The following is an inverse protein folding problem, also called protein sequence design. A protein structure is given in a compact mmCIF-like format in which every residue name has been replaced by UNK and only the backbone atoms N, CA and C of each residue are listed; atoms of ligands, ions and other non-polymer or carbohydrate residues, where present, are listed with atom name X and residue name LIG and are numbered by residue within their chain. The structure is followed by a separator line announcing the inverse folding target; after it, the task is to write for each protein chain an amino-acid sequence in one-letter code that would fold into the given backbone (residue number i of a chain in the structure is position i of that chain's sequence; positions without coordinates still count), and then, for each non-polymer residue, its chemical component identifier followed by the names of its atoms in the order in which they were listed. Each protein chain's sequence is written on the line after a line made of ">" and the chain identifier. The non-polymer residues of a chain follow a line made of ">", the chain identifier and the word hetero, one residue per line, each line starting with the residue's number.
data_IF_681022362638
#
_entry.id   IF_681022362638
#
_cell.length_a   1.000
_cell.length_b   1.000
_cell.length_c   1.000
_cell.angle_alpha   90.00
_cell.angle_beta   90.00
_cell.angle_gamma   90.00
#
_symmetry.space_group_name_H-M   'P 1'
#
loop_
_entity.id
_entity.type
_entity.pdbx_description
1 polymer ?
#
# COMPACT_ATOMS: atom_id res chain seq x y z
N UNK A 1 22.34 6.58 -9.11
CA UNK A 1 21.74 7.71 -9.25
C UNK A 1 20.83 7.58 -7.45
N UNK A 2 21.24 8.54 -6.45
CA UNK A 2 20.67 8.68 -5.73
C UNK A 2 19.04 9.14 -5.47
N UNK A 3 17.53 8.25 -4.86
CA UNK A 3 16.54 9.01 -5.24
C UNK A 3 15.61 8.62 -4.24
N UNK A 4 14.51 9.91 -4.05
CA UNK A 4 13.54 9.10 -3.26
C UNK A 4 12.47 8.75 -4.04
N UNK A 5 11.70 8.23 -3.49
CA UNK A 5 10.66 7.26 -3.68
C UNK A 5 9.17 7.54 -2.47
N UNK A 6 8.35 8.53 -2.57
CA UNK A 6 7.14 8.64 -1.68
C UNK A 6 5.63 7.89 -1.64
N UNK A 7 4.77 7.00 -1.38
CA UNK A 7 3.74 6.98 -1.65
C UNK A 7 3.08 7.32 -0.43
N UNK A 8 1.79 8.44 -1.25
CA UNK A 8 0.51 8.90 -0.22
C UNK A 8 -0.47 7.40 -0.15
N UNK A 9 -0.76 6.68 0.58
CA UNK A 9 -1.18 6.05 0.26
C UNK A 9 -2.44 5.65 1.35
N UNK A 10 -3.54 5.18 0.92
CA UNK A 10 -4.89 5.32 1.90
C UNK A 10 -4.56 5.54 3.77
N UNK A 11 -3.68 4.22 3.97
CA UNK A 11 -3.51 3.77 5.20
C UNK A 11 -2.23 4.50 5.56
N UNK A 12 -1.16 4.17 5.00
CA UNK A 12 0.29 4.78 5.35
C UNK A 12 1.03 5.89 4.11
N UNK A 13 1.77 6.83 4.37
CA UNK A 13 2.65 7.29 4.37
C UNK A 13 4.16 6.63 4.38
N UNK A 14 4.70 6.40 3.08
CA UNK A 14 6.27 5.51 3.32
C UNK A 14 6.97 6.37 2.26
N UNK A 15 8.12 6.37 2.68
CA UNK A 15 9.87 6.55 2.13
C UNK A 15 10.35 5.26 1.53
N UNK A 16 11.23 5.50 0.50
CA UNK A 16 12.15 4.82 0.04
C UNK A 16 12.78 5.46 -0.35
N UNK A 17 14.45 6.35 0.51
CA UNK A 17 15.86 6.42 -0.70
C UNK A 17 15.79 5.37 -1.61
N UNK A 18 16.56 5.36 -2.32
CA UNK A 18 17.58 4.32 -2.95
C UNK A 18 18.74 4.85 -3.87
N UNK A 19 19.57 3.94 -4.09
CA UNK A 19 20.74 3.87 -4.94
C UNK A 19 20.02 3.39 -6.59
N UNK A 20 19.75 3.87 -7.68
CA UNK A 20 18.85 3.47 -9.38
C UNK A 20 20.47 3.29 -9.26
N UNK A 21 20.82 2.16 -10.23
CA UNK A 21 21.77 1.75 -11.24
C UNK A 21 21.53 0.52 -12.57
N UNK A 22 21.34 1.16 -13.62
CA UNK A 22 20.98 0.04 -14.85
C UNK A 22 19.66 -0.97 -14.12
N UNK A 23 18.56 -0.30 -13.58
CA UNK A 23 17.12 -0.75 -13.14
C UNK A 23 17.42 -1.72 -12.38
N UNK A 24 18.27 -1.54 -11.27
CA UNK A 24 18.50 -2.00 -10.16
C UNK A 24 18.01 -1.30 -8.95
N UNK A 25 17.12 -1.57 -7.76
CA UNK A 25 17.09 -0.14 -6.92
C UNK A 25 17.62 -1.47 -5.43
N UNK A 26 18.94 -0.31 -5.22
CA UNK A 26 19.39 -1.16 -3.85
C UNK A 26 18.98 0.31 -2.72
N UNK A 27 18.23 -0.32 -1.86
CA UNK A 27 17.89 0.32 -0.56
C UNK A 27 18.45 0.93 -0.05
N UNK A 28 18.65 2.67 0.51
CA UNK A 28 19.46 3.32 1.40
C UNK A 28 18.58 3.58 2.86
N UNK A 29 17.41 3.92 2.45
CA UNK A 29 16.42 3.86 4.22
C UNK A 29 15.20 3.94 3.33
N UNK A 30 14.25 2.99 4.40
CA UNK A 30 13.06 2.67 4.02
C UNK A 30 12.27 3.08 5.34
N UNK A 31 11.12 3.65 5.12
CA UNK A 31 10.06 4.57 6.57
C UNK A 31 8.33 4.29 6.10
N UNK A 32 7.86 3.86 7.10
CA UNK A 32 6.53 3.51 6.68
C UNK A 32 5.87 4.19 8.21
N UNK A 33 5.21 5.13 7.82
CA UNK A 33 4.15 6.04 9.08
C UNK A 33 2.31 5.40 8.74
N UNK A 34 1.31 5.20 9.34
CA UNK A 34 0.15 5.16 9.65
C UNK A 34 -0.38 6.74 9.57
N UNK A 35 -0.81 7.07 8.47
CA UNK A 35 -1.23 8.54 8.25
C UNK A 35 -2.71 8.36 8.29
N UNK A 36 -3.40 7.48 8.15
CA UNK A 36 -4.65 7.12 7.70
C UNK A 36 -5.48 8.16 6.79
N UNK A 37 -4.66 8.33 5.47
CA UNK A 37 -4.94 9.64 4.94
C UNK A 37 -6.71 10.04 4.35
N UNK A 38 -6.51 8.16 3.68
CA UNK A 38 -8.01 7.98 3.65
C UNK A 38 -9.31 7.81 4.50
N UNK A 39 -9.40 8.27 5.71
CA UNK A 39 -9.89 8.09 7.02
C UNK A 39 -11.39 8.75 6.44
N UNK A 40 -12.44 8.26 5.89
CA UNK A 40 -13.70 8.68 6.02
C UNK A 40 -13.67 8.89 4.60
N UNK A 41 -12.76 8.90 3.57
CA UNK A 41 -13.15 9.11 2.32
C UNK A 41 -14.31 8.57 1.33
N UNK A 42 -13.95 7.66 1.96
CA UNK A 42 -15.54 6.61 0.96
C UNK A 42 -16.59 7.58 1.10
N UNK A 43 -16.71 8.04 2.42
CA UNK A 43 -18.30 8.37 2.12
C UNK A 43 -18.32 9.71 2.33
N UNK A 44 -17.25 10.76 2.33
CA UNK A 44 -16.99 11.80 2.35
C UNK A 44 -16.88 13.03 1.29
N UNK A 45 -15.87 12.05 0.30
CA UNK A 45 -15.27 12.26 -0.80
C UNK A 45 -14.31 13.56 -0.68
N UNK A 46 -13.86 13.54 0.59
CA UNK A 46 -12.96 14.56 0.92
C UNK A 46 -11.57 14.22 1.77
N UNK A 47 -10.80 14.76 1.50
CA UNK A 47 -9.51 14.43 2.52
C UNK A 47 -9.45 15.15 3.83
N UNK A 48 -9.91 14.70 4.76
CA UNK A 48 -9.65 15.52 6.02
C UNK A 48 -8.77 16.10 7.04
N UNK A 49 -9.01 17.55 7.39
CA UNK A 49 -8.00 18.29 7.81
C UNK A 49 -7.00 17.67 8.98
N UNK A 50 -7.51 16.35 10.16
CA UNK A 50 -6.48 15.88 10.63
C UNK A 50 -5.72 14.80 9.88
N UNK A 51 -6.32 13.64 9.23
CA UNK A 51 -5.54 13.27 8.31
C UNK A 51 -4.09 13.86 7.21
N UNK A 52 -4.79 14.89 6.97
CA UNK A 52 -4.15 16.05 5.96
C UNK A 52 -2.70 16.53 6.96
N UNK A 53 -2.56 17.00 8.12
CA UNK A 53 -1.85 17.27 9.36
C UNK A 53 -1.07 16.06 9.61
N UNK A 54 -1.77 15.02 9.37
CA UNK A 54 -0.95 13.55 9.97
C UNK A 54 0.26 13.37 8.95
N UNK A 55 0.06 13.53 7.69
CA UNK A 55 0.57 13.74 6.71
C UNK A 55 1.61 14.47 6.24
N UNK A 56 1.26 15.83 6.65
CA UNK A 56 2.06 17.16 6.57
C UNK A 56 2.98 16.98 7.29
N UNK A 57 3.04 16.74 9.00
CA UNK A 57 4.06 16.31 9.95
C UNK A 57 4.95 14.47 9.30
N UNK A 58 4.28 13.99 8.76
CA UNK A 58 5.52 12.64 7.88
C UNK A 58 6.07 13.47 7.13
N UNK A 59 5.46 14.22 6.52
CA UNK A 59 6.43 14.79 5.09
C UNK A 59 7.36 15.71 5.53
N UNK A 60 6.93 16.44 6.29
CA UNK A 60 8.23 17.59 7.15
C UNK A 60 9.77 16.27 7.29
N UNK A 61 9.61 15.21 8.20
CA UNK A 61 10.36 14.37 8.60
C UNK A 61 10.89 13.56 7.44
N UNK A 62 10.44 13.06 6.08
CA UNK A 62 10.81 12.42 5.07
C UNK A 62 11.34 13.32 4.35
N UNK A 63 10.98 14.45 4.13
CA UNK A 63 11.53 15.93 3.52
C UNK A 63 13.44 16.13 4.17
N UNK A 64 13.69 15.96 5.74
CA UNK A 64 14.88 16.64 6.14
C UNK A 64 15.64 15.19 6.24
N UNK A 65 15.18 13.29 5.89
CA UNK A 65 15.72 12.34 5.54
C UNK A 65 16.19 12.31 4.60
N UNK A 66 15.49 12.45 3.54
CA UNK A 66 15.96 12.59 2.27
C UNK A 66 17.17 13.62 1.82
N UNK A 67 17.28 14.62 2.09
CA UNK A 67 17.78 15.65 2.34
C UNK A 67 19.38 15.47 2.39
N UNK A 68 19.61 15.08 3.76
CA UNK A 68 20.46 14.39 4.96
C UNK A 68 21.42 13.36 4.04
N UNK A 69 20.43 12.00 3.65
CA UNK A 69 20.84 11.07 2.91
C UNK A 69 21.21 11.30 1.10
N UNK A 70 20.90 12.76 0.48
CA UNK A 70 21.89 13.33 -0.59
C UNK A 70 20.91 12.44 -2.07
N UNK A 71 19.52 12.51 -1.24
CA UNK A 71 18.35 12.37 -2.56
C UNK A 71 18.52 13.11 -3.82
N UNK A 72 18.73 12.58 -5.12
CA UNK A 72 19.14 14.17 -6.17
C UNK A 72 17.49 14.11 -6.75
N UNK A 73 16.94 12.94 -6.65
CA UNK A 73 15.07 13.47 -7.35
C UNK A 73 14.58 12.43 -6.28
N UNK A 74 12.93 13.00 -6.27
CA UNK A 74 12.22 12.80 -5.55
C UNK A 74 10.80 12.52 -6.16
N UNK A 75 10.15 11.47 -6.44
CA UNK A 75 9.10 11.53 -6.58
C UNK A 75 7.87 11.01 -5.55
N UNK A 76 6.56 12.02 -5.36
CA UNK A 76 5.53 11.53 -4.83
C UNK A 76 4.44 10.54 -5.50
N UNK A 77 4.03 9.79 -5.44
CA UNK A 77 2.80 9.20 -5.95
C UNK A 77 2.04 9.15 -4.57
N UNK A 78 0.67 9.23 -5.41
CA UNK A 78 -0.69 9.39 -4.42
C UNK A 78 -1.67 8.35 -4.85
N UNK A 79 -2.51 7.47 -4.53
CA UNK A 79 -3.39 6.56 -4.70
C UNK A 79 -5.10 6.57 -4.98
N UNK A 80 -5.43 5.58 -4.63
CA UNK A 80 -6.61 5.55 -3.89
C UNK A 80 -7.57 6.50 -3.61
N UNK A 81 -7.23 7.21 -1.78
CA UNK A 81 -7.66 8.19 -1.01
C UNK A 81 -7.51 9.52 -1.56
N UNK A 82 -6.21 10.08 -2.17
CA UNK A 82 -6.34 11.23 -2.91
C UNK A 82 -6.72 11.52 -4.52
N UNK A 83 -7.03 10.16 -4.96
CA UNK A 83 -8.01 9.97 -6.35
C UNK A 83 -9.34 10.40 -6.19
N UNK A 84 -10.12 9.44 -4.96
CA UNK A 84 -11.02 9.08 -4.80
C UNK A 84 -12.10 10.71 -4.35
N UNK A 85 -11.21 11.53 -3.67
CA UNK A 85 -11.45 13.56 -2.98
C UNK A 85 -11.17 13.76 -3.59
N UNK A 86 -12.51 15.00 -3.61
CA UNK A 86 -12.29 16.33 -4.33
C UNK A 86 -11.60 17.51 -4.32
N UNK A 87 -10.69 17.10 -3.20
CA UNK A 87 -9.52 18.05 -2.93
C UNK A 87 -8.47 17.34 -2.97
N UNK A 88 -7.84 16.61 -3.51
CA UNK A 88 -6.92 15.49 -3.65
C UNK A 88 -6.06 16.22 -4.43
N UNK A 89 -6.68 16.68 -5.70
CA UNK A 89 -5.58 17.64 -6.78
C UNK A 89 -4.85 18.81 -6.03
N UNK A 90 -5.70 19.56 -5.09
CA UNK A 90 -5.45 20.86 -4.60
C UNK A 90 -4.34 20.22 -2.82
N UNK A 91 -4.44 19.11 -2.75
CA UNK A 91 -3.52 18.90 -1.55
C UNK A 91 -2.27 18.16 -2.01
N UNK A 92 -2.14 17.94 -3.60
CA UNK A 92 -1.14 17.46 -4.36
C UNK A 92 -0.16 18.76 -4.65
N UNK A 93 -0.68 20.04 -5.07
CA UNK A 93 0.08 21.31 -5.64
C UNK A 93 0.07 21.44 -4.38
N UNK A 94 -0.56 21.67 -3.29
CA UNK A 94 0.32 21.85 -1.92
C UNK A 94 1.67 21.11 -1.35
N UNK A 95 1.52 19.89 -1.76
CA UNK A 95 2.94 19.14 -1.02
C UNK A 95 3.82 19.68 -2.06
N UNK A 96 3.80 20.34 -3.57
CA UNK A 96 4.94 20.34 -4.64
C UNK A 96 4.99 21.47 -4.00
N UNK A 97 4.38 22.75 -3.37
CA UNK A 97 5.00 23.91 -3.58
C UNK A 97 5.78 23.99 -2.18
N UNK A 98 5.20 23.22 -1.06
CA UNK A 98 5.67 23.28 0.00
C UNK A 98 7.15 22.49 0.74
N UNK A 99 7.21 21.01 -0.23
CA UNK A 99 8.28 20.35 0.49
C UNK A 99 9.08 20.31 -0.98
N UNK A 100 8.36 20.52 -2.61
CA UNK A 100 9.84 20.71 -3.48
C UNK A 100 9.64 19.23 -3.80
N UNK A 101 8.81 18.28 -3.90
CA UNK A 101 7.95 17.10 -4.02
C UNK A 101 7.63 17.14 -5.75
N UNK A 102 8.36 16.58 -6.59
CA UNK A 102 7.19 15.71 -7.77
C UNK A 102 6.40 15.26 -7.42
N UNK A 103 5.42 15.62 -7.74
CA UNK A 103 3.69 14.63 -7.47
C UNK A 103 3.23 14.11 -8.83
N UNK A 104 2.36 13.14 -8.54
CA UNK A 104 1.90 12.31 -9.98
C UNK A 104 1.12 11.57 -8.77
N UNK A 105 -0.48 11.66 -9.06
CA UNK A 105 -1.70 11.46 -9.05
C UNK A 105 -1.80 10.06 -9.80
N UNK A 106 -2.04 9.02 -9.13
CA UNK A 106 -2.26 7.53 -9.86
C UNK A 106 -3.50 7.09 -10.41
N UNK A 107 -3.49 7.01 -11.73
CA UNK A 107 -4.48 6.32 -11.69
C UNK A 107 -4.53 4.79 -11.63
N UNK A 108 -5.76 3.54 -11.06
CA UNK A 108 -5.23 2.18 -11.09
C UNK A 108 -4.07 1.42 -11.95
N UNK A 109 -4.44 1.47 -13.09
CA UNK A 109 -3.10 0.93 -13.92
C UNK A 109 -1.99 0.96 -13.75
N UNK A 110 -1.76 2.85 -13.53
CA UNK A 110 -0.58 3.23 -13.32
C UNK A 110 -0.13 2.55 -11.87
N UNK A 111 -1.06 2.48 -11.12
CA UNK A 111 -0.52 1.92 -9.69
C UNK A 111 -0.23 0.48 -9.84
N UNK A 112 -0.87 -0.45 -10.73
CA UNK A 112 -0.64 -1.70 -10.98
C UNK A 112 0.76 -1.73 -11.64
N UNK A 113 0.97 -0.96 -12.78
CA UNK A 113 2.12 -0.48 -13.48
C UNK A 113 3.59 -0.33 -12.71
N UNK A 114 3.55 0.30 -11.71
CA UNK A 114 4.73 0.89 -10.55
C UNK A 114 5.11 -0.83 -9.66
N UNK A 115 3.55 -1.07 -9.36
CA UNK A 115 3.55 -2.45 -8.51
C UNK A 115 4.67 -3.44 -9.38
N UNK A 116 4.28 -3.86 -10.19
CA UNK A 116 5.14 -4.60 -11.37
C UNK A 116 6.36 -4.49 -11.24
N UNK A 117 6.81 -3.21 -11.91
CA UNK A 117 7.84 -2.85 -11.75
C UNK A 117 8.65 -2.63 -10.88
N UNK A 118 7.80 -2.83 -9.51
CA UNK A 118 8.67 -2.98 -8.46
C UNK A 118 9.17 -4.10 -7.74
N UNK A 119 8.26 -5.22 -8.04
CA UNK A 119 8.36 -6.49 -8.10
C UNK A 119 9.25 -7.02 -8.69
N UNK A 120 9.40 -6.80 -10.36
CA UNK A 120 10.54 -7.11 -10.87
C UNK A 120 9.74 -8.18 -11.44
N UNK A 121 10.60 -8.82 -13.16
CA UNK A 121 10.14 -9.98 -13.49
C UNK A 121 9.36 -11.10 -12.64
N UNK A 122 8.17 -11.31 -13.60
CA UNK A 122 7.27 -12.26 -12.82
C UNK A 122 7.02 -13.15 -14.07
N UNK A 123 6.62 -14.59 -13.62
CA UNK A 123 6.34 -15.89 -14.33
C UNK A 123 4.73 -15.31 -15.43
N UNK A 124 4.49 -15.64 -16.42
CA UNK A 124 3.12 -15.74 -17.44
C UNK A 124 2.10 -16.38 -16.59
N UNK A 125 2.34 -17.30 -15.43
CA UNK A 125 1.39 -17.38 -14.53
C UNK A 125 1.38 -17.47 -13.69
N UNK A 126 1.59 -16.02 -13.07
CA UNK A 126 2.11 -15.69 -11.87
C UNK A 126 1.46 -14.59 -12.07
N UNK A 127 -0.03 -13.87 -10.60
CA UNK A 127 -0.47 -12.72 -10.42
C UNK A 127 -0.12 -12.06 -9.35
N UNK A 128 0.39 -10.75 -9.17
CA UNK A 128 0.71 -9.98 -8.73
C UNK A 128 -0.31 -9.42 -7.72
N UNK A 129 -0.65 -9.41 -6.29
CA UNK A 129 -1.83 -8.91 -5.71
C UNK A 129 -1.88 -7.93 -4.66
N UNK A 130 -1.84 -6.73 -4.97
CA UNK A 130 -1.76 -5.52 -3.77
C UNK A 130 -2.70 -5.60 -3.24
N UNK A 131 -2.56 -5.40 -2.10
CA UNK A 131 -3.96 -5.09 -0.84
C UNK A 131 -3.42 -3.44 -0.21
N UNK A 132 -4.45 -2.83 -1.01
CA UNK A 132 -4.43 -1.54 -0.15
C UNK A 132 -4.93 -1.06 0.75
N UNK A 133 -5.39 0.06 0.97
CA UNK A 133 -6.22 0.49 2.43
C UNK A 133 -7.56 1.09 1.50
N UNK A 134 -7.44 1.15 0.30
CA UNK A 134 -8.82 1.96 -0.73
C UNK A 134 -8.94 1.07 -1.86
N UNK A 135 -7.78 -0.05 -2.10
CA UNK A 135 -8.00 -0.64 -3.58
C UNK A 135 -6.92 -2.39 -3.64
N UNK A 136 -7.65 -3.06 -4.46
CA UNK A 136 -6.97 -3.70 -4.60
C UNK A 136 -6.66 -4.16 -6.15
N UNK A 137 -5.09 -4.39 -6.20
CA UNK A 137 -4.81 -4.49 -7.83
C UNK A 137 -4.43 -5.92 -7.88
N UNK A 138 -4.89 -6.51 -9.26
CA UNK A 138 -4.39 -8.14 -9.69
C UNK A 138 -3.79 -8.04 -10.85
N UNK A 139 -2.91 -8.45 -10.76
CA UNK A 139 -1.71 -7.92 -11.91
C UNK A 139 -1.14 -8.97 -12.52
N UNK A 140 -1.52 -9.52 -13.80
CA UNK A 140 -0.81 -10.86 -14.37
C UNK A 140 -0.88 -10.61 -15.95
N UNK A 141 0.08 -11.36 -16.53
CA UNK A 141 0.87 -11.42 -18.20
C UNK A 141 -0.12 -10.76 -18.72
N UNK A 142 -1.80 -11.31 -19.03
CA UNK A 142 -2.74 -11.28 -19.77
C UNK A 142 -3.90 -10.12 -19.56
N UNK A 143 -3.90 -9.49 -17.80
CA UNK A 143 -4.78 -8.45 -17.65
C UNK A 143 -4.24 -8.14 -16.39
N UNK A 144 -4.91 -6.79 -15.49
CA UNK A 144 -4.54 -6.13 -15.07
C UNK A 144 -6.37 -5.67 -14.37
N UNK A 145 -6.38 -5.34 -13.38
CA UNK A 145 -7.31 -4.76 -12.66
C UNK A 145 -7.29 -4.02 -11.60
N UNK A 146 -7.77 -2.96 -11.22
CA UNK A 146 -7.82 -1.99 -9.61
C UNK A 146 -8.98 -2.34 -9.39
N UNK A 147 -9.83 -2.67 -8.30
CA UNK A 147 -10.98 -2.90 -7.57
C UNK A 147 -10.94 -2.15 -6.86
N UNK A 148 -12.10 -1.45 -6.38
CA UNK A 148 -12.41 -0.69 -5.02
C UNK A 148 -12.31 -1.43 -3.49
N UNK A 149 -11.78 -2.25 -3.53
CA UNK A 149 -11.56 -3.62 -2.50
C UNK A 149 -10.49 -3.01 -1.93
N UNK A 150 -11.22 -1.97 -0.90
CA UNK A 150 -9.09 -1.68 0.32
C UNK A 150 -9.82 -2.34 1.55
N UNK A 151 -8.35 -1.99 2.40
CA UNK A 151 -8.41 -2.84 3.96
C UNK A 151 -9.07 -1.70 4.74
N UNK A 152 -9.13 -0.50 4.15
CA UNK A 152 -9.51 0.90 5.51
C UNK A 152 -11.21 0.90 5.28
N UNK A 153 -11.44 1.10 3.71
CA UNK A 153 -12.63 1.15 2.62
C UNK A 153 -13.49 -0.04 3.22
N UNK A 154 -13.19 -0.90 3.52
CA UNK A 154 -14.22 -1.90 3.32
C UNK A 154 -14.50 -2.17 5.45
N UNK A 155 -13.56 -2.34 6.06
CA UNK A 155 -13.40 -1.48 7.04
C UNK A 155 -14.62 -0.67 7.72
N UNK A 156 -14.38 0.40 7.26
CA UNK A 156 -15.52 1.75 7.34
C UNK A 156 -17.14 1.38 6.66
N UNK A 157 -16.82 0.46 6.17
CA UNK A 157 -17.89 0.35 5.07
C UNK A 157 -19.37 -1.09 6.15
N UNK A 158 -18.62 -2.18 6.48
CA UNK A 158 -18.97 -3.27 7.23
C UNK A 158 -18.78 -3.90 8.56
N UNK A 159 -17.06 -3.06 9.19
CA UNK A 159 -16.91 -4.01 10.24
C UNK A 159 -17.89 -2.87 11.39
N UNK A 160 -18.79 -2.27 11.98
CA UNK A 160 -18.77 -1.66 12.65
C UNK A 160 -19.27 -1.85 14.53
N UNK A 161 -18.90 -3.06 14.51
CA UNK A 161 -19.02 -4.17 15.69
C UNK A 161 -17.64 -4.27 16.11
N UNK A 162 -17.02 -4.47 17.23
CA UNK A 162 -16.06 -4.54 17.83
C UNK A 162 -15.93 -5.43 19.50
N UNK A 163 -15.69 -6.37 19.01
CA UNK A 163 -15.23 -7.77 17.77
C UNK A 163 -15.98 -7.68 16.72
N UNK A 164 -15.91 -7.50 15.34
CA UNK A 164 -16.89 -7.68 14.14
C UNK A 164 -18.03 -9.29 14.55
N UNK A 165 -19.18 -9.15 14.30
CA UNK A 165 -20.07 -9.98 14.23
C UNK A 165 -19.75 -10.93 12.78
N UNK A 166 -19.91 -12.31 12.93
CA UNK A 166 -19.94 -13.40 11.73
C UNK A 166 -21.25 -12.55 10.89
N UNK A 167 -22.11 -11.63 10.86
CA UNK A 167 -23.04 -11.10 9.83
C UNK A 167 -22.01 -10.07 8.87
N UNK A 168 -21.77 -8.95 9.77
CA UNK A 168 -20.62 -7.90 8.99
C UNK A 168 -19.53 -8.95 8.20
N UNK A 169 -19.16 -9.87 8.80
CA UNK A 169 -17.48 -10.33 8.50
C UNK A 169 -18.60 -11.39 6.94
N UNK A 170 -20.04 -12.33 6.87
CA UNK A 170 -20.44 -12.35 5.73
C UNK A 170 -20.91 -11.48 4.95
N UNK A 171 -21.10 -10.41 4.72
CA UNK A 171 -21.23 -9.82 4.71
C UNK A 171 -20.08 -9.22 3.74
N UNK A 172 -19.04 -8.55 3.65
CA UNK A 172 -17.79 -8.38 3.83
C UNK A 172 -17.84 -9.36 2.58
N UNK A 173 -17.51 -10.52 3.40
CA UNK A 173 -17.14 -11.59 2.12
C UNK A 173 -17.45 -11.60 1.18
N UNK A 174 -19.10 -11.68 1.22
CA UNK A 174 -20.11 -11.46 -0.02
C UNK A 174 -19.87 -10.20 -1.27
N UNK A 175 -19.40 -9.09 -0.43
CA UNK A 175 -18.76 -8.06 -1.49
C UNK A 175 -18.30 -7.92 -1.95
N UNK A 176 -16.93 -8.65 -1.69
CA UNK A 176 -15.45 -8.87 -2.18
C UNK A 176 -15.56 -9.91 -2.95
N UNK A 177 -16.35 -10.85 -2.94
CA UNK A 177 -16.93 -12.05 -3.93
C UNK A 177 -17.43 -11.40 -5.37
N UNK A 178 -18.61 -10.22 -4.78
CA UNK A 178 -19.23 -9.87 -5.99
C UNK A 178 -18.87 -9.07 -7.08
N UNK A 179 -17.69 -8.11 -6.32
CA UNK A 179 -16.35 -7.36 -7.20
C UNK A 179 -15.72 -8.33 -7.91
N UNK A 180 -15.02 -9.42 -7.40
CA UNK A 180 -14.24 -9.99 -8.17
C UNK A 180 -14.78 -10.55 -9.01
N UNK A 181 -15.65 -11.35 -8.67
CA UNK A 181 -16.54 -11.83 -10.12
C UNK A 181 -16.98 -11.34 -11.31
N UNK A 182 -17.09 -10.08 -10.61
CA UNK A 182 -17.33 -8.73 -11.92
C UNK A 182 -15.92 -7.69 -12.59
N UNK A 183 -15.23 -8.09 -11.97
CA UNK A 183 -14.15 -7.02 -12.30
C UNK A 183 -13.03 -7.55 -12.96
N UNK A 184 -12.91 -8.83 -12.17
CA UNK A 184 -11.21 -9.57 -12.79
C UNK A 184 -11.94 -10.21 -14.54
N UNK A 185 -10.80 -9.75 -15.09
CA UNK A 185 -11.00 -9.95 -16.49
C UNK A 185 -10.73 -11.65 -16.36
N UNK A 186 -11.64 -12.39 -17.30
CA UNK A 186 -11.85 -13.54 -17.51
C UNK A 186 -10.22 -14.43 -18.09
N UNK A 187 -9.33 -13.74 -18.32
CA UNK A 187 -8.19 -14.38 -19.12
C UNK A 187 -7.26 -14.29 -17.81
N UNK A 188 -7.91 -13.57 -17.01
CA UNK A 188 -6.59 -13.35 -15.32
C UNK A 188 -6.57 -14.41 -14.93
N UNK A 189 -5.67 -15.33 -15.35
CA UNK A 189 -5.64 -16.89 -14.31
C UNK A 189 -4.06 -16.69 -13.87
N UNK A 190 -3.86 -17.78 -13.08
CA UNK A 190 -2.68 -17.71 -11.98
C UNK A 190 -2.09 -19.42 -11.50
N UNK A 191 -1.18 -19.99 -11.72
CA UNK A 191 -0.50 -20.92 -10.59
C UNK A 191 -0.07 -20.51 -9.62
N UNK A 192 0.43 -19.25 -9.89
CA UNK A 192 1.36 -18.48 -8.60
C UNK A 192 0.73 -17.11 -8.03
N UNK A 193 1.02 -16.93 -7.09
CA UNK A 193 0.69 -15.71 -6.95
C UNK A 193 1.91 -14.95 -5.65
N UNK A 194 2.00 -13.77 -6.26
CA UNK A 194 2.74 -12.45 -5.20
C UNK A 194 2.12 -12.05 -4.92
N UNK A 195 2.37 -11.40 -3.51
CA UNK A 195 1.59 -10.69 -2.32
C UNK A 195 2.13 -9.66 -1.92
N UNK A 196 1.15 -8.48 -2.26
CA UNK A 196 2.60 -7.35 -1.34
C UNK A 196 1.65 -6.35 -0.74
N UNK A 197 2.35 -5.00 -0.56
CA UNK A 197 1.86 -4.45 0.89
C UNK A 197 1.18 -4.93 2.18
N UNK A 198 0.95 -3.77 2.84
CA UNK A 198 1.18 -4.39 4.79
C UNK A 198 -0.42 -5.27 4.96
N UNK A 199 -0.63 -5.26 4.75
CA UNK A 199 -2.29 -6.29 4.75
C UNK A 199 -1.21 -7.94 4.77
N UNK A 200 -0.78 -8.41 3.63
CA UNK A 200 -0.09 -9.59 3.16
C UNK A 200 1.00 -9.44 4.13
N UNK A 201 2.30 -8.46 4.01
CA UNK A 201 3.34 -8.47 5.29
C UNK A 201 2.93 -9.05 6.31
N UNK A 202 2.14 -8.52 6.76
CA UNK A 202 1.79 -8.34 8.41
C UNK A 202 0.88 -9.62 8.72
N UNK A 203 0.24 -10.28 7.89
CA UNK A 203 -0.47 -11.57 7.85
C UNK A 203 0.72 -12.88 7.84
N UNK A 204 1.95 -11.98 6.67
CA UNK A 204 3.37 -13.49 6.84
C UNK A 204 4.33 -12.94 8.48
N UNK A 205 4.06 -12.10 8.60
CA UNK A 205 5.08 -11.41 10.17
C UNK A 205 4.25 -12.28 11.42
N UNK A 206 2.57 -12.23 11.32
CA UNK A 206 2.11 -12.86 12.20
C UNK A 206 2.09 -14.82 11.93
N UNK A 207 2.22 -15.85 10.77
CA UNK A 207 2.28 -16.83 10.16
C UNK A 207 3.39 -17.10 11.18
N UNK A 208 5.01 -15.84 10.37
CA UNK A 208 6.12 -16.75 11.01
C UNK A 208 6.06 -16.20 12.52
N UNK A 209 5.21 -15.81 13.27
CA UNK A 209 5.51 -16.02 14.53
C UNK A 209 6.38 -14.98 14.95
N UNK A 210 6.61 -13.53 13.96
CA UNK A 210 7.45 -12.63 14.72
C UNK A 210 7.15 -11.89 15.92
N UNK A 211 7.74 -11.45 16.56
CA UNK A 211 7.31 -10.35 17.60
C UNK A 211 7.51 -9.07 16.91
N UNK A 212 8.95 -9.00 16.85
CA UNK A 212 9.14 -7.66 15.80
C UNK A 212 9.41 -8.20 14.19
N UNK A 213 9.06 -6.82 13.39
CA UNK A 213 8.78 -6.72 12.23
C UNK A 213 10.08 -7.13 11.80
N UNK A 214 10.32 -8.27 10.57
CA UNK A 214 11.64 -8.57 10.06
C UNK A 214 11.59 -8.54 8.35
N UNK A 215 11.32 -7.57 7.55
CA UNK A 215 11.50 -7.53 6.05
C UNK A 215 11.99 -9.24 5.49
N UNK A 216 13.40 -8.89 5.84
CA UNK A 216 14.23 -9.70 5.31
C UNK A 216 13.57 -11.33 5.49
N UNK A 217 13.00 -12.01 6.51
CA UNK A 217 12.25 -12.82 6.58
C UNK A 217 10.59 -13.13 6.74
N UNK A 218 10.14 -12.03 6.02
CA UNK A 218 8.84 -11.70 5.55
C UNK A 218 8.87 -11.91 4.01
N UNK A 219 9.80 -11.22 3.09
CA UNK A 219 10.06 -11.57 2.22
C UNK A 219 10.63 -12.85 1.62
N UNK A 220 9.72 -13.30 0.56
CA UNK A 220 10.05 -14.83 0.05
C UNK A 220 8.92 -15.23 0.72
N UNK A 221 8.46 -15.26 1.78
CA UNK A 221 7.31 -16.17 2.80
C UNK A 221 6.53 -16.64 2.14
N UNK A 222 6.32 -17.79 2.43
CA UNK A 222 5.30 -18.35 1.55
C UNK A 222 3.86 -18.51 2.30
N UNK A 223 2.76 -17.98 2.45
CA UNK A 223 2.05 -17.37 2.81
C UNK A 223 0.74 -18.09 2.30
N UNK A 224 0.25 -19.49 3.42
CA UNK A 224 -0.72 -20.61 2.63
C UNK A 224 -2.11 -20.20 2.91
N UNK A 225 -3.18 -20.53 2.42
CA UNK A 225 -4.54 -20.15 2.46
C UNK A 225 -4.99 -20.55 3.57
N UNK A 226 -4.42 -21.55 4.71
CA UNK A 226 -4.75 -22.15 5.78
C UNK A 226 -4.40 -21.21 6.70
N UNK A 227 -3.44 -20.40 6.60
CA UNK A 227 -2.35 -19.84 7.66
C UNK A 227 -3.18 -18.42 7.44
N UNK A 228 -3.76 -18.23 6.58
CA UNK A 228 -4.49 -16.94 6.48
C UNK A 228 -5.72 -16.90 6.93
N UNK A 229 -6.62 -18.12 6.93
CA UNK A 229 -7.75 -18.20 7.85
C UNK A 229 -7.48 -18.20 9.08
N UNK A 230 -6.90 -18.92 9.38
CA UNK A 230 -6.17 -19.63 10.96
C UNK A 230 -6.14 -17.83 11.96
N UNK A 231 -5.53 -16.89 10.63
CA UNK A 231 -4.74 -15.43 11.37
C UNK A 231 -6.61 -14.92 11.06
N UNK A 232 -7.50 -14.80 10.28
CA UNK A 232 -8.42 -14.32 10.34
C UNK A 232 -9.28 -14.82 11.48
N UNK A 233 -9.68 -15.73 11.64
CA UNK A 233 -10.48 -16.50 12.87
C UNK A 233 -9.78 -15.84 14.07
N UNK A 234 -8.68 -15.97 14.49
CA UNK A 234 -7.99 -15.19 15.51
C UNK A 234 -8.28 -13.96 15.97
N UNK A 235 -7.63 -13.05 14.86
CA UNK A 235 -7.80 -11.37 14.74
C UNK A 235 -9.64 -10.92 14.82
N UNK A 236 -10.43 -11.71 14.12
CA UNK A 236 -11.70 -11.21 14.06
C UNK A 236 -12.37 -11.82 15.32
N UNK A 237 -11.64 -12.62 16.21
CA UNK A 237 -12.53 -12.95 17.45
C UNK A 237 -11.80 -12.02 18.72
N UNK A 238 -10.86 -10.94 18.42
CA UNK A 238 -10.39 -10.25 19.29
C UNK A 238 -11.05 -8.67 19.29
N UNK A 239 -11.29 -8.37 20.53
CA UNK A 239 -11.49 -6.87 20.60
C UNK A 239 -10.77 -6.14 19.59
N UNK A 240 -10.44 -4.63 19.27
CA UNK A 240 -9.67 -3.61 18.61
C UNK A 240 -8.23 -3.42 20.16
N UNK A 241 -8.76 -3.75 21.12
CA UNK A 241 -8.18 -3.24 22.40
C UNK A 241 -6.94 -4.09 22.43
N UNK A 242 -7.56 -5.40 22.29
CA UNK A 242 -6.13 -6.68 22.31
C UNK A 242 -6.13 -7.04 20.97
N UNK A 243 -6.56 -6.74 20.35
CA UNK A 243 -5.65 -6.61 18.30
C UNK A 243 -4.73 -5.98 18.38
N UNK A 244 -4.53 -4.63 18.97
CA UNK A 244 -3.53 -3.72 18.96
C UNK A 244 -2.61 -4.37 19.92
N UNK A 245 -2.38 -4.99 21.07
CA UNK A 245 -1.15 -5.75 21.33
C UNK A 245 -1.14 -7.46 20.64
N UNK A 246 -1.34 -7.38 19.99
CA UNK A 246 -1.06 -9.30 19.07
C UNK A 246 0.61 -8.91 18.50
N UNK A 247 1.36 -9.94 19.18
CA UNK A 247 2.99 -9.77 19.30
C UNK A 247 3.17 -9.53 17.28
N UNK A 248 3.68 -8.95 16.53
CA UNK A 248 4.23 -9.37 15.22
C UNK A 248 3.14 -8.43 14.38
N UNK A 249 1.75 -7.89 14.83
CA UNK A 249 1.14 -6.91 14.08
C UNK A 249 1.32 -5.18 14.83
N UNK A 250 1.80 -4.66 13.41
CA UNK A 250 1.72 -2.85 13.96
C UNK A 250 0.17 -2.61 14.53
N UNK A 251 0.37 -1.74 15.61
CA UNK A 251 -0.82 -1.33 16.72
C UNK A 251 -1.86 -0.64 15.78
N UNK A 252 -1.23 0.26 14.46
CA UNK A 252 -1.79 1.28 13.73
C UNK A 252 -2.45 0.44 12.73
N UNK A 253 -2.58 -0.58 12.42
CA UNK A 253 -3.41 -1.80 10.92
C UNK A 253 -3.96 -2.32 11.71
N UNK A 254 -4.19 -2.47 13.23
CA UNK A 254 -4.79 -3.68 13.81
C UNK A 254 -6.58 -3.12 13.81
N UNK A 255 -7.26 -2.01 13.55
CA UNK A 255 -8.55 -1.67 13.24
C UNK A 255 -8.73 -2.50 12.13
N UNK A 256 -7.58 -2.22 10.44
CA UNK A 256 -7.87 -2.94 9.08
C UNK A 256 -7.61 -3.88 8.60
N UNK A 257 -6.81 -4.61 9.61
CA UNK A 257 -6.41 -6.08 9.40
C UNK A 257 -7.22 -7.47 9.20
N UNK A 258 -8.48 -6.85 9.87
CA UNK A 258 -9.76 -8.59 9.42
C UNK A 258 -10.50 -7.99 8.11
N UNK A 259 -10.86 -6.55 7.42
CA UNK A 259 -10.98 -6.58 6.47
C UNK A 259 -10.33 -7.42 5.68
N UNK A 260 -8.36 -6.59 5.50
CA UNK A 260 -7.77 -6.98 4.91
C UNK A 260 -7.84 -8.60 4.27
N UNK A 261 -7.42 -9.25 5.42
CA UNK A 261 -7.74 -10.37 5.86
C UNK A 261 -8.50 -11.64 5.00
N UNK A 262 -9.88 -10.50 4.95
CA UNK A 262 -10.72 -11.24 4.09
C UNK A 262 -10.70 -11.22 2.56
N UNK A 263 -9.80 -10.32 2.81
CA UNK A 263 -9.54 -9.74 1.24
C UNK A 263 -9.09 -10.61 0.56
N UNK A 264 -7.45 -10.98 1.81
CA UNK A 264 -6.82 -11.68 0.69
C UNK A 264 -7.14 -12.71 0.58
N UNK A 265 -8.25 -13.61 1.83
CA UNK A 265 -8.92 -15.07 1.55
C UNK A 265 -9.62 -14.93 0.46
N UNK A 266 -10.06 -14.29 0.20
CA UNK A 266 -11.66 -14.29 -1.22
C UNK A 266 -10.87 -14.16 -2.44
N UNK A 267 -9.55 -12.96 -2.34
CA UNK A 267 -8.52 -13.34 -3.81
C UNK A 267 -7.99 -14.49 -3.84
N UNK A 268 -7.37 -15.35 -3.24
CA UNK A 268 -6.63 -16.34 -3.28
C UNK A 268 -7.86 -17.76 -3.74
N UNK A 269 -8.86 -17.56 -3.16
CA UNK A 269 -9.84 -18.71 -3.70
C UNK A 269 -10.34 -18.23 -5.06
N UNK A 270 -10.64 -16.70 -4.90
CA UNK A 270 -11.26 -16.74 -6.20
C UNK A 270 -10.16 -16.83 -7.87
N UNK A 271 -9.11 -16.94 -7.31
CA UNK A 271 -7.85 -16.74 -8.27
C UNK A 271 -7.37 -18.73 -8.21
N UNK A 272 -7.85 -19.19 -7.14
CA UNK A 272 -7.38 -20.81 -6.89
C UNK A 272 -5.89 -20.79 -6.62
N UNK A 273 -5.51 -20.14 -5.60
CA UNK A 273 -4.28 -19.74 -5.05
C UNK A 273 -4.54 -20.65 -3.94
N UNK A 274 -3.70 -21.87 -3.88
CA UNK A 274 -3.34 -22.03 -1.96
C UNK A 274 -1.90 -21.68 -1.37
N UNK A 275 -1.18 -20.55 -1.55
CA UNK A 275 -0.54 -19.73 -1.25
C UNK A 275 -0.07 -18.94 -2.13
N UNK A 276 0.61 -17.61 -1.35
CA UNK A 276 0.92 -16.45 -2.04
C UNK A 276 2.19 -16.44 -1.58
N UNK A 277 3.04 -16.16 -2.57
CA UNK A 277 4.91 -15.83 -2.22
C UNK A 277 4.64 -14.39 -1.69
N UNK A 278 5.46 -14.05 -0.31
CA UNK A 278 5.17 -12.68 -0.04
C UNK A 278 6.54 -11.12 -0.52
N UNK A 279 6.40 -10.31 -1.15
CA UNK A 279 7.08 -9.59 -1.25
C UNK A 279 7.12 -8.28 -0.56
N UNK A 280 8.01 -8.34 -0.39
CA UNK A 280 8.57 -6.13 0.56
C UNK A 280 9.17 -5.56 -1.14
N UNK A 281 9.26 -6.00 -1.75
CA UNK A 281 9.38 -4.98 -3.26
C UNK A 281 7.79 -4.94 -3.71
N UNK A 282 7.03 -3.30 -4.07
CA UNK A 282 6.12 -3.27 -3.94
C UNK A 282 6.08 -1.58 -5.31
N UNK A 283 5.24 -1.43 -4.88
CA UNK A 283 5.14 0.26 -5.67
C UNK A 283 6.06 1.43 -5.52
N UNK A 284 6.78 1.50 -4.29
CA UNK A 284 8.15 2.22 -3.66
C UNK A 284 8.89 1.85 -4.30
N UNK A 285 9.40 0.60 -4.77
CA UNK A 285 10.38 0.17 -5.87
C UNK A 285 10.15 0.63 -7.31
N UNK A 286 9.09 0.63 -7.87
CA UNK A 286 8.68 1.13 -9.11
C UNK A 286 8.62 2.45 -9.14
N UNK A 287 8.20 3.28 -8.51
CA UNK A 287 8.23 4.53 -8.31
C UNK A 287 9.59 5.36 -7.73
N UNK A 288 10.59 4.76 -7.28
CA UNK A 288 12.08 5.24 -7.20
C UNK A 288 12.49 4.35 -8.38
N UNK A 289 12.47 3.66 -9.25
CA UNK A 289 12.69 3.43 -10.93
C UNK A 289 12.36 4.42 -11.66
N UNK A 290 11.00 5.05 -11.47
CA UNK A 290 10.30 6.02 -12.08
C UNK A 290 10.77 7.67 -11.76
N UNK A 291 11.22 7.48 -10.66
CA UNK A 291 12.49 8.74 -10.19
C UNK A 291 13.60 9.05 -10.75
N UNK A 292 14.05 7.92 -10.79
CA UNK A 292 15.44 8.11 -11.51
C UNK A 292 15.23 8.46 -13.09
N UNK A 293 14.26 8.16 -13.87
CA UNK A 293 14.08 8.47 -15.06
C UNK A 293 13.62 9.85 -15.11
N UNK A 294 13.16 10.81 -13.92
CA UNK A 294 12.82 12.20 -14.39
C UNK A 294 13.98 13.25 -14.93
N UNK A 295 13.52 14.30 -15.23
CA UNK A 295 14.41 14.83 -16.31
C UNK A 295 15.48 15.93 -14.58
N UNK A 296 16.10 15.85 -14.92
CA UNK A 296 17.43 16.71 -13.46
C UNK A 296 16.57 18.21 -13.62
N UNK A 297 16.70 18.16 -12.07
CA UNK A 297 15.96 19.59 -11.35
C UNK A 297 16.57 20.74 -12.43
N UNK A 298 15.95 21.74 -12.90
CA UNK A 298 16.60 22.73 -13.58
C UNK A 298 16.51 23.46 -12.57
N UNK A 299 18.13 24.54 -12.70
CA UNK A 299 18.65 25.44 -11.83
C UNK A 299 17.88 26.76 -11.67
N UNK A 300 16.59 27.05 -10.49
CA UNK A 300 16.01 28.14 -10.37
C UNK A 300 14.21 27.58 -10.57
N UNK A 301 14.11 26.58 -10.58
CA UNK A 301 12.31 25.97 -10.30
C UNK A 301 12.07 25.45 -9.29
N UNK A 302 12.63 25.57 -8.15
CA UNK A 302 12.49 25.20 -6.88
C UNK A 302 11.70 26.03 -6.14
N UNK A 303 10.44 25.71 -5.86
CA UNK A 303 9.26 26.28 -5.52
C UNK A 303 9.82 27.19 -4.27
N UNK A 304 9.15 28.41 -4.08
CA UNK A 304 9.84 29.08 -3.15
C UNK A 304 9.80 28.99 -1.73
N UNK A 305 9.57 27.77 -1.44
CA UNK A 305 9.37 27.18 -0.05
C UNK A 305 10.70 26.10 0.32
N UNK A 306 11.25 25.62 -0.94
CA UNK A 306 12.44 25.04 -0.59
C UNK A 306 14.06 25.15 -0.03
N UNK A 307 13.86 26.56 0.00
CA UNK A 307 15.09 27.16 0.42
C UNK A 307 14.94 28.05 2.05
N UNK A 308 14.06 27.83 3.19
CA UNK A 308 14.05 27.91 4.23
C UNK A 308 14.43 27.43 4.86
N UNK A 309 15.36 26.46 4.63
CA UNK A 309 16.44 26.21 6.27
C UNK A 309 17.57 26.46 6.01
N UNK A 310 17.84 27.80 6.36
CA UNK A 310 19.04 28.13 6.94
C UNK A 310 19.13 27.90 8.54
#
# INVERSE_FOLDING_TARGET
>A
MRVAAIDLGTNTTRLLVADVLNGDVAEVSRRTRITRLGEGVDSRRRLLPLPIARVRNCLTDYRRELESLGAERSLAVATSAVRDAENGEAFLGELEWSYGFTTRLLTGEEEAELTLRGVGKTGDDTVVVDIGGGSTELIGAQGRVSTELGSVRLTERFLASDPPTEDELDALAVAVRSVLAEQTPEDLTAQHGIGVAGTITSLAALDLGLVEYDPDRVHGHRLGDSAVRAQLERLAALPLAERRRVPGLEPERAPVIVAGAVILREVMRHLGLRAIEVSERDILHGAALAAAALPAPVEGDAPPGAYTCC
#
